data_IF_319656854549
#
_entry.id   IF_319656854549
#
_cell.length_a   1.000
_cell.length_b   1.000
_cell.length_c   1.000
_cell.angle_alpha   90.00
_cell.angle_beta   90.00
_cell.angle_gamma   90.00
#
_symmetry.space_group_name_H-M   'P 1'
#
loop_
_entity.id
_entity.type
_entity.pdbx_description
1 polymer ?
#
# COMPACT_ATOMS: atom_id res chain seq x y z
N UNK A 1 -8.05 -7.26 -16.79
CA UNK A 1 -7.99 -7.82 -16.15
C UNK A 1 -7.88 -8.48 -14.35
N UNK A 2 -8.38 -8.92 -13.67
CA UNK A 2 -8.58 -8.40 -11.98
C UNK A 2 -7.09 -9.66 -11.88
N UNK A 3 -6.17 -8.50 -10.64
CA UNK A 3 -4.84 -9.11 -10.22
C UNK A 3 -5.45 -9.67 -8.87
N UNK A 4 -5.95 -8.97 -8.00
CA UNK A 4 -6.72 -8.95 -6.65
C UNK A 4 -8.47 -9.11 -6.53
N UNK A 5 -8.62 -10.13 -5.92
CA UNK A 5 -10.07 -10.30 -5.61
C UNK A 5 -10.34 -10.49 -3.82
N UNK A 6 -10.58 -9.46 -3.34
CA UNK A 6 -11.58 -9.91 -2.25
C UNK A 6 -12.48 -10.02 -1.77
N UNK A 7 -13.03 -11.23 -1.40
CA UNK A 7 -15.02 -11.15 -1.27
C UNK A 7 -15.19 -11.63 0.16
N UNK A 8 -16.26 -11.08 0.75
CA UNK A 8 -16.98 -11.27 1.81
C UNK A 8 -15.95 -11.51 3.27
N UNK A 9 -14.52 -10.50 3.34
CA UNK A 9 -13.75 -10.63 4.37
C UNK A 9 -14.30 -10.10 5.18
N UNK A 10 -14.18 -11.14 6.47
CA UNK A 10 -14.24 -10.17 7.62
C UNK A 10 -13.20 -10.77 8.84
N UNK A 11 -12.44 -9.87 9.61
CA UNK A 11 -11.36 -9.98 10.33
C UNK A 11 -11.47 -9.23 12.19
N UNK A 12 -11.14 -10.20 12.57
CA UNK A 12 -11.39 -9.67 14.31
C UNK A 12 -9.62 -9.25 14.51
N UNK A 13 -10.23 -8.37 15.94
CA UNK A 13 -9.05 -8.04 16.90
C UNK A 13 -9.15 -8.82 18.51
N UNK A 14 -9.19 -10.14 18.99
CA UNK A 14 -9.75 -10.32 19.73
C UNK A 14 -11.40 -10.92 19.59
N UNK A 15 -12.26 -9.98 20.58
CA UNK A 15 -14.28 -9.73 20.39
C UNK A 15 -14.44 -8.77 19.40
N UNK A 16 -13.44 -7.45 19.20
CA UNK A 16 -13.95 -7.00 18.03
C UNK A 16 -13.83 -7.24 16.69
N UNK A 17 -14.81 -7.22 16.16
CA UNK A 17 -14.86 -7.23 14.57
C UNK A 17 -14.55 -6.19 13.60
N UNK A 18 -13.46 -5.76 13.26
CA UNK A 18 -12.76 -4.89 12.52
C UNK A 18 -13.30 -4.70 10.90
N UNK A 19 -13.21 -6.08 10.65
CA UNK A 19 -13.60 -5.82 9.08
C UNK A 19 -14.92 -6.75 9.14
N UNK A 20 -16.04 -6.26 8.09
CA UNK A 20 -17.78 -6.80 8.17
C UNK A 20 -17.77 -7.25 6.78
N UNK A 21 -17.44 -8.20 6.25
CA UNK A 21 -18.19 -8.79 4.96
C UNK A 21 -17.27 -7.52 3.69
N UNK A 22 -15.86 -6.63 3.73
CA UNK A 22 -15.92 -6.00 3.00
C UNK A 22 -15.28 -7.10 1.47
N UNK A 23 -15.57 -6.36 0.27
CA UNK A 23 -15.49 -7.21 -1.12
C UNK A 23 -14.72 -5.81 -1.80
N UNK A 24 -13.75 -6.08 -2.21
CA UNK A 24 -13.13 -5.04 -3.51
C UNK A 24 -12.29 -5.97 -4.28
N UNK A 25 -12.04 -4.88 -6.15
CA UNK A 25 -11.19 -5.99 -6.73
C UNK A 25 -10.00 -4.84 -7.08
N UNK A 26 -8.68 -5.34 -7.57
CA UNK A 26 -8.15 -4.35 -7.76
C UNK A 26 -7.11 -5.16 -9.37
N UNK A 27 -7.37 -4.80 -10.53
CA UNK A 27 -6.85 -4.75 -12.13
C UNK A 27 -5.78 -4.77 -11.89
N UNK A 28 -5.32 -5.10 -12.76
CA UNK A 28 -3.42 -5.61 -13.31
C UNK A 28 -3.03 -4.13 -13.71
N UNK A 29 -2.27 -3.44 -13.22
CA UNK A 29 -1.91 -2.23 -13.53
C UNK A 29 -2.95 -0.93 -13.13
N UNK A 30 -3.55 -0.97 -11.90
CA UNK A 30 -4.50 -0.41 -11.87
C UNK A 30 -4.26 0.56 -10.43
N UNK A 31 -3.94 0.94 -10.47
CA UNK A 31 -4.40 2.37 -8.78
C UNK A 31 -5.80 2.49 -8.30
N UNK A 32 -6.05 1.78 -7.34
CA UNK A 32 -7.57 1.55 -6.11
C UNK A 32 -6.92 2.16 -5.01
N UNK A 33 -7.81 2.96 -4.90
CA UNK A 33 -7.82 3.83 -2.90
C UNK A 33 -8.80 3.36 -2.47
N UNK A 34 -8.79 2.90 -0.86
CA UNK A 34 -9.95 2.94 0.05
C UNK A 34 -9.66 4.21 0.88
N UNK A 35 -10.26 4.73 0.78
CA UNK A 35 -10.78 5.85 2.21
C UNK A 35 -11.53 6.19 2.76
N UNK A 36 -11.55 6.69 3.79
CA UNK A 36 -12.62 6.64 5.07
C UNK A 36 -11.53 7.17 5.98
N UNK A 37 -12.56 7.48 7.26
CA UNK A 37 -12.11 7.88 8.74
C UNK A 37 -11.03 7.17 9.62
N UNK A 38 -10.26 7.45 10.71
CA UNK A 38 -9.75 6.49 11.00
C UNK A 38 -10.32 5.54 11.91
N UNK A 39 -10.17 4.35 11.95
CA UNK A 39 -10.96 3.02 12.30
C UNK A 39 -12.03 2.68 11.39
N UNK A 40 -11.63 3.10 10.50
CA UNK A 40 -13.03 2.23 8.88
C UNK A 40 -12.57 0.76 8.95
N UNK A 41 -11.44 0.46 9.01
CA UNK A 41 -10.56 -0.73 8.60
C UNK A 41 -9.74 -0.76 7.68
N UNK A 42 -9.66 0.51 7.07
CA UNK A 42 -8.54 0.71 5.87
C UNK A 42 -7.17 -0.46 6.03
N UNK A 43 -6.68 0.13 7.17
CA UNK A 43 -5.31 -0.52 7.56
C UNK A 43 -5.29 -2.33 7.60
N UNK A 44 -6.61 -2.49 8.17
CA UNK A 44 -6.90 -3.89 8.75
C UNK A 44 -7.38 -4.36 7.31
N UNK A 45 -7.46 -4.10 6.25
CA UNK A 45 -7.70 -4.49 5.05
C UNK A 45 -6.36 -4.92 4.35
N UNK A 46 -5.49 -4.27 4.33
CA UNK A 46 -4.03 -4.07 4.22
C UNK A 46 -3.34 -5.34 4.40
N UNK A 47 -3.28 -5.27 5.98
CA UNK A 47 -3.19 -6.55 6.72
C UNK A 47 -3.79 -7.95 6.21
N UNK A 48 -5.29 -8.24 5.99
CA UNK A 48 -5.79 -9.07 6.29
C UNK A 48 -5.23 -9.32 4.06
N UNK A 49 -5.05 -8.50 3.58
CA UNK A 49 -4.71 -8.90 1.84
C UNK A 49 -2.88 -9.59 2.23
N UNK A 50 -2.19 -8.77 3.04
CA UNK A 50 -1.07 -9.28 3.22
C UNK A 50 -0.22 -10.45 4.28
N UNK A 51 -1.82 -11.27 4.40
CA UNK A 51 -1.73 -12.56 5.72
C UNK A 51 -0.90 -11.51 7.03
N UNK A 52 -0.88 -10.65 7.41
CA UNK A 52 -0.43 -10.09 8.73
C UNK A 52 -1.21 -10.21 9.79
N UNK A 53 -2.50 -9.97 8.90
CA UNK A 53 -4.04 -10.18 10.32
C UNK A 53 -4.90 -11.56 8.86
N UNK A 54 -4.90 -12.64 9.65
CA UNK A 54 -5.87 -13.02 8.21
C UNK A 54 -7.05 -12.89 8.85
N UNK A 55 -7.88 -13.11 7.40
CA UNK A 55 -9.41 -12.72 7.48
C UNK A 55 -10.17 -14.44 8.47
N UNK A 56 -10.91 -13.96 9.09
CA UNK A 56 -11.84 -14.89 9.82
C UNK A 56 -12.69 -15.87 8.92
N UNK A 57 -13.30 -14.98 7.57
CA UNK A 57 -14.28 -15.68 6.54
C UNK A 57 -14.27 -14.81 6.06
N UNK A 58 -14.66 -15.31 4.72
CA UNK A 58 -14.63 -14.90 3.01
C UNK A 58 -13.47 -15.39 2.35
N UNK A 59 -12.92 -14.83 1.38
CA UNK A 59 -11.96 -14.93 0.83
C UNK A 59 -11.40 -14.15 -0.13
N UNK A 60 -9.65 -14.19 -0.18
CA UNK A 60 -9.07 -13.23 -1.05
C UNK A 60 -7.98 -14.04 -2.27
N UNK A 61 -8.10 -13.54 -3.24
CA UNK A 61 -8.01 -14.94 -4.51
C UNK A 61 -6.59 -13.70 -5.38
N UNK A 62 -5.46 -13.87 -5.43
CA UNK A 62 -4.37 -13.42 -6.17
C UNK A 62 -3.79 -14.23 -6.77
N UNK A 63 -4.29 -13.10 -8.57
CA UNK A 63 -3.82 -14.34 -9.53
C UNK A 63 -4.00 -14.98 -10.24
N UNK A 64 -5.90 -15.28 -9.50
CA UNK A 64 -6.30 -16.71 -9.73
C UNK A 64 -5.94 -17.57 -8.51
N UNK A 65 -4.99 -17.06 -8.01
CA UNK A 65 -4.98 -18.00 -6.62
C UNK A 65 -5.60 -17.66 -5.16
N UNK A 66 -6.09 -18.69 -4.49
CA UNK A 66 -7.05 -18.56 -2.88
C UNK A 66 -5.37 -18.47 -2.41
N UNK A 67 -5.06 -17.08 -1.39
CA UNK A 67 -3.96 -16.24 -0.74
C UNK A 67 -4.97 -16.27 0.57
N UNK A 68 -6.19 -16.74 0.92
CA UNK A 68 -7.10 -16.46 2.24
C UNK A 68 -6.25 -16.57 3.86
N UNK A 69 -5.69 -17.88 3.59
CA UNK A 69 -4.85 -18.50 4.91
C UNK A 69 -3.42 -18.86 4.16
N UNK A 70 -2.72 -17.85 3.49
CA UNK A 70 -1.09 -18.13 3.17
C UNK A 70 -0.77 -17.24 4.08
N UNK A 71 0.54 -17.38 4.48
CA UNK A 71 1.13 -16.92 5.90
C UNK A 71 1.99 -15.56 5.14
N UNK A 72 2.20 -14.55 5.21
CA UNK A 72 2.62 -13.62 4.98
C UNK A 72 3.88 -13.54 4.29
N UNK A 73 5.04 -14.51 4.96
CA UNK A 73 6.15 -14.20 4.50
C UNK A 73 6.08 -14.93 2.62
N UNK A 74 5.06 -15.53 2.65
CA UNK A 74 4.76 -16.48 1.16
C UNK A 74 4.14 -15.56 -0.05
N UNK A 75 3.16 -14.70 1.15
CA UNK A 75 2.37 -13.45 0.02
C UNK A 75 3.49 -12.72 -0.55
N UNK A 76 4.43 -12.08 -0.03
CA UNK A 76 5.32 -11.50 -0.22
C UNK A 76 5.88 -12.25 -1.95
N UNK A 77 6.27 -13.65 -1.58
CA UNK A 77 6.75 -14.33 -2.45
C UNK A 77 5.81 -14.66 -3.81
N UNK A 78 4.47 -14.38 -3.84
CA UNK A 78 3.61 -14.47 -4.57
C UNK A 78 2.96 -13.07 -5.55
N UNK A 79 4.21 -11.85 -4.70
CA UNK A 79 4.21 -10.62 -5.54
C UNK A 79 3.33 -9.68 -5.00
N UNK A 80 3.03 -9.65 -3.55
CA UNK A 80 2.00 -8.65 -3.04
C UNK A 80 3.38 -8.37 -1.78
N UNK A 81 3.54 -6.79 -1.95
CA UNK A 81 4.36 -6.29 -0.55
C UNK A 81 3.39 -4.91 -0.47
N UNK A 82 3.65 -4.95 1.08
CA UNK A 82 3.04 -4.01 1.91
C UNK A 82 4.38 -2.42 2.44
N UNK A 83 3.84 -1.60 2.11
CA UNK A 83 4.53 -0.27 2.73
C UNK A 83 3.65 -0.11 3.74
N UNK A 84 3.77 -0.21 5.19
CA UNK A 84 2.97 -0.06 6.26
C UNK A 84 2.93 1.20 6.54
N UNK A 85 2.00 1.83 7.19
CA UNK A 85 1.90 3.15 7.73
C UNK A 85 3.43 3.13 9.30
N UNK A 86 3.46 4.45 9.40
CA UNK A 86 4.34 4.08 10.33
C UNK A 86 5.86 4.11 10.03
N UNK A 87 6.39 3.97 8.70
CA UNK A 87 7.68 3.56 7.64
C UNK A 87 8.23 2.15 8.23
N UNK A 88 8.47 2.17 9.27
CA UNK A 88 8.53 0.40 9.76
C UNK A 88 10.28 0.56 9.59
N UNK A 89 11.06 1.37 8.83
CA UNK A 89 12.19 0.99 8.82
C UNK A 89 13.16 0.70 9.90
N UNK A 90 14.46 -0.29 9.95
CA UNK A 90 15.03 -0.63 10.91
C UNK A 90 15.78 0.54 11.17
N UNK A 91 16.04 1.32 12.31
CA UNK A 91 16.74 2.32 12.32
C UNK A 91 17.64 2.50 12.37
N UNK A 92 18.52 1.05 12.61
CA UNK A 92 20.00 0.74 13.15
C UNK A 92 21.03 0.45 11.96
N UNK A 93 19.91 -0.16 11.08
CA UNK A 93 20.45 -0.48 9.69
C UNK A 93 20.65 0.74 8.77
N UNK A 94 21.89 0.91 7.96
CA UNK A 94 21.64 1.44 6.37
C UNK A 94 20.67 1.71 5.88
N UNK A 95 20.56 2.55 4.77
CA UNK A 95 19.32 2.80 3.84
C UNK A 95 19.74 1.49 2.98
N UNK A 96 20.75 1.24 2.60
CA UNK A 96 21.18 -0.16 1.77
C UNK A 96 20.75 -1.29 2.42
N UNK A 97 21.15 -1.47 3.73
CA UNK A 97 20.67 -2.96 4.59
C UNK A 97 19.08 -3.03 4.45
N UNK A 98 18.54 -1.82 4.38
CA UNK A 98 16.76 -1.76 4.61
C UNK A 98 16.16 -2.24 3.25
N UNK A 99 16.80 -2.01 2.44
CA UNK A 99 16.57 -1.98 0.91
C UNK A 99 17.02 -3.42 0.38
N UNK A 100 17.92 -4.06 0.85
CA UNK A 100 18.65 -5.31 1.05
C UNK A 100 17.64 -6.50 1.90
N UNK A 101 17.03 -6.08 2.78
CA UNK A 101 15.94 -6.64 3.46
C UNK A 101 14.40 -6.75 2.63
N UNK A 102 14.59 -6.17 1.94
CA UNK A 102 13.19 -6.21 0.69
C UNK A 102 13.27 -7.01 -0.25
N UNK A 103 14.58 -7.50 -0.41
CA UNK A 103 15.42 -8.42 -1.16
C UNK A 103 15.51 -10.08 -0.65
N UNK A 104 15.60 -10.14 0.29
CA UNK A 104 15.70 -11.51 1.42
C UNK A 104 15.13 -12.43 0.63
N UNK A 105 13.88 -12.85 0.31
CA UNK A 105 13.09 -13.85 -0.44
C UNK A 105 13.76 -13.76 -1.80
N UNK A 106 14.14 -13.27 -2.23
CA UNK A 106 14.72 -13.18 -3.69
C UNK A 106 16.04 -14.14 -3.62
N UNK A 107 16.28 -14.81 -4.83
CA UNK A 107 17.04 -15.42 -5.25
C UNK A 107 17.88 -15.25 -6.50
N UNK A 108 19.19 -15.20 -6.97
CA UNK A 108 19.73 -14.73 -8.72
C UNK A 108 20.19 -13.72 -8.75
N UNK A 109 20.27 -13.51 -10.51
CA UNK A 109 20.53 -12.02 -10.80
C UNK A 109 19.72 -11.02 -10.73
N UNK A 110 19.39 -9.51 -10.78
CA UNK A 110 18.59 -8.70 -11.03
C UNK A 110 18.20 -8.09 -9.76
N UNK A 111 19.26 -8.58 -8.84
CA UNK A 111 18.78 -7.60 -7.62
C UNK A 111 19.86 -5.84 -7.33
N UNK A 112 21.13 -6.30 -7.92
CA UNK A 112 21.49 -4.60 -8.65
C UNK A 112 20.70 -4.21 -9.54
N UNK A 113 19.56 -4.29 -10.65
CA UNK A 113 19.05 -3.82 -11.41
C UNK A 113 18.29 -2.94 -10.38
N UNK A 114 17.12 -3.86 -9.33
CA UNK A 114 16.33 -3.60 -8.58
C UNK A 114 16.97 -2.40 -7.93
N UNK A 115 17.97 -2.31 -6.86
CA UNK A 115 18.71 -1.46 -6.35
C UNK A 115 18.99 0.00 -7.12
N UNK A 116 19.05 -0.06 -8.66
CA UNK A 116 19.32 0.89 -9.57
C UNK A 116 18.13 1.32 -9.61
N UNK A 117 16.63 0.95 -10.09
CA UNK A 117 15.76 1.28 -10.27
C UNK A 117 15.08 2.17 -9.13
N UNK A 118 15.22 1.25 -7.55
CA UNK A 118 14.64 1.80 -6.72
C UNK A 118 15.45 3.08 -6.37
N UNK A 119 17.00 3.86 -6.82
CA UNK A 119 17.73 5.08 -6.67
C UNK A 119 17.14 5.92 -7.78
N UNK A 120 16.36 5.24 -9.03
CA UNK A 120 16.25 6.37 -9.78
C UNK A 120 14.96 7.00 -9.60
N UNK A 121 14.15 6.54 -8.98
CA UNK A 121 13.12 6.42 -8.26
C UNK A 121 13.11 7.72 -7.09
N UNK A 122 14.35 7.19 -6.28
CA UNK A 122 14.58 7.62 -4.86
C UNK A 122 15.92 8.76 -4.63
N UNK A 123 16.50 9.09 -5.85
CA UNK A 123 17.26 9.62 -5.79
C UNK A 123 18.95 9.78 -4.19
N UNK A 124 17.70 10.63 -3.10
CA UNK A 124 18.27 11.05 -1.89
C UNK A 124 18.62 9.51 -1.34
N UNK A 125 17.59 8.36 -1.59
CA UNK A 125 17.99 7.42 -1.05
C UNK A 125 19.93 6.19 -1.28
N UNK A 126 20.31 7.10 -2.71
CA UNK A 126 21.33 6.36 -3.09
C UNK A 126 22.44 7.57 -2.20
N UNK A 127 21.89 8.67 -2.26
CA UNK A 127 23.47 9.84 -1.71
C UNK A 127 23.35 9.22 -0.22
N UNK A 128 22.37 8.83 0.55
CA UNK A 128 22.92 8.19 1.66
C UNK A 128 22.54 6.93 1.90
N UNK A 129 23.23 6.25 1.09
CA UNK A 129 22.70 4.66 0.96
C UNK A 129 23.52 3.95 2.32
N UNK A 130 24.76 4.36 2.70
CA UNK A 130 25.64 4.30 4.26
C UNK A 130 24.69 4.62 5.13
N UNK A 131 23.84 5.47 5.43
CA UNK A 131 23.93 6.40 6.19
C UNK A 131 22.61 5.40 7.12
N UNK A 132 22.70 5.37 8.31
CA UNK A 132 21.62 5.08 9.24
C UNK A 132 20.25 5.54 8.72
N UNK A 133 19.28 4.62 9.23
CA UNK A 133 17.50 5.04 8.37
C UNK A 133 17.16 5.91 9.74
N UNK A 134 17.04 5.62 10.93
CA UNK A 134 17.06 5.81 11.80
C UNK A 134 17.37 7.95 11.96
N UNK A 135 18.25 8.22 11.07
CA UNK A 135 19.06 9.58 11.39
C UNK A 135 18.28 10.34 9.95
N UNK A 136 17.75 9.14 8.93
CA UNK A 136 16.94 10.78 8.23
C UNK A 136 15.91 11.26 8.59
N UNK A 137 15.19 11.71 7.54
CA UNK A 137 13.78 12.87 7.78
C UNK A 137 13.01 11.78 7.96
N UNK A 138 11.63 12.14 8.16
CA UNK A 138 10.39 11.41 8.35
C UNK A 138 9.88 10.51 6.65
N UNK A 139 10.13 12.19 5.66
CA UNK A 139 9.81 11.87 4.19
C UNK A 139 10.88 10.55 3.67
N UNK A 140 12.03 10.99 4.00
CA UNK A 140 13.36 9.71 3.34
C UNK A 140 12.95 8.42 4.23
N UNK A 141 12.37 8.45 5.11
CA UNK A 141 12.35 7.15 5.82
C UNK A 141 10.97 6.61 5.08
N UNK A 142 9.90 7.34 4.46
CA UNK A 142 8.76 6.67 3.99
C UNK A 142 9.42 6.63 2.72
N UNK A 143 10.31 7.15 1.88
CA UNK A 143 11.05 6.62 0.53
C UNK A 143 11.46 5.78 0.87
N UNK A 144 12.14 5.22 1.84
CA UNK A 144 12.95 3.66 2.15
C UNK A 144 12.27 2.58 2.50
N UNK A 145 10.98 2.99 3.15
CA UNK A 145 10.11 2.02 3.36
C UNK A 145 9.05 1.33 1.89
N UNK A 146 9.05 1.88 0.98
CA UNK A 146 8.40 2.21 -0.15
C UNK A 146 9.34 1.47 -1.35
N UNK A 147 10.82 1.98 -0.99
CA UNK A 147 11.58 1.11 -2.18
C UNK A 147 12.14 -0.19 -1.37
N UNK A 148 12.15 -0.03 -0.45
CA UNK A 148 12.32 -1.82 0.28
C UNK A 148 11.08 -2.53 0.08
N UNK A 149 9.65 -1.96 0.21
CA UNK A 149 8.81 -3.26 -1.14
C UNK A 149 9.24 -3.22 -2.22
N UNK A 150 9.49 -2.44 -2.35
CA UNK A 150 9.60 -2.62 -4.49
C UNK A 150 10.62 -3.56 -4.43
N UNK A 151 12.03 -3.94 -3.85
CA UNK A 151 12.83 -4.40 -3.82
C UNK A 151 12.57 -6.10 -3.73
N UNK A 152 10.93 -6.17 -3.58
CA UNK A 152 10.34 -7.41 -3.69
C UNK A 152 10.03 -7.86 -4.99
N UNK A 153 9.87 -6.66 -6.25
CA UNK A 153 9.74 -6.48 -7.26
C UNK A 153 7.81 -7.21 -7.35
N UNK A 154 7.19 -6.91 -6.90
CA UNK A 154 5.75 -6.40 -6.24
C UNK A 154 4.85 -6.85 -7.50
N UNK A 155 3.76 -7.60 -8.01
CA UNK A 155 2.64 -7.05 -8.84
C UNK A 155 1.69 -6.12 -8.64
N UNK A 156 1.73 -6.30 -6.88
CA UNK A 156 0.77 -4.99 -6.32
C UNK A 156 1.45 -5.27 -5.14
N UNK A 157 1.53 -3.42 -5.07
CA UNK A 157 2.07 -2.90 -3.92
C UNK A 157 1.11 -2.41 -3.21
N UNK A 158 0.64 -2.52 -1.86
CA UNK A 158 -0.21 -2.19 -0.87
C UNK A 158 0.45 -0.90 -0.37
N UNK A 159 -0.07 0.25 -0.24
CA UNK A 159 0.43 1.60 0.70
C UNK A 159 -0.34 2.26 1.97
N UNK A 160 -0.01 2.05 2.57
CA UNK A 160 -0.82 2.22 4.29
C UNK A 160 -0.41 3.72 4.56
N UNK A 161 -1.22 4.88 4.29
CA UNK A 161 -1.34 6.05 4.33
C UNK A 161 0.00 7.03 4.15
N UNK A 162 0.87 6.58 3.09
CA UNK A 162 2.23 7.29 2.73
C UNK A 162 2.46 8.68 2.60
N UNK A 163 1.36 9.49 2.92
CA UNK A 163 1.13 10.78 2.96
C UNK A 163 1.53 11.41 4.73
N UNK A 164 1.12 10.42 5.38
CA UNK A 164 0.87 10.85 6.86
C UNK A 164 2.34 11.05 7.85
N UNK A 165 2.07 12.55 8.11
CA UNK A 165 3.19 13.48 8.77
C UNK A 165 4.19 13.67 8.18
N UNK A 166 4.30 13.68 6.83
CA UNK A 166 5.28 14.15 6.07
C UNK A 166 5.04 15.66 5.43
N UNK A 167 6.51 16.63 4.98
CA UNK A 167 6.31 17.87 4.48
C UNK A 167 5.57 17.85 3.56
N UNK A 168 4.59 18.96 2.94
CA UNK A 168 3.66 18.54 1.75
C UNK A 168 4.75 19.04 0.20
N UNK A 169 6.03 19.27 0.31
CA UNK A 169 6.58 19.11 -0.52
C UNK A 169 7.16 17.72 -1.10
N UNK A 170 7.31 16.93 0.20
CA UNK A 170 7.84 15.25 -0.10
C UNK A 170 6.50 14.91 -0.48
N UNK A 171 5.49 15.12 -0.43
CA UNK A 171 3.64 14.33 -0.30
C UNK A 171 3.40 14.43 -1.82
N UNK A 172 3.96 15.56 -2.72
CA UNK A 172 3.96 15.73 -3.75
C UNK A 172 4.57 14.63 -4.50
N UNK A 173 6.12 14.68 -4.34
CA UNK A 173 7.55 13.52 -4.91
C UNK A 173 6.68 12.32 -4.31
N UNK A 174 5.91 11.90 -3.42
CA UNK A 174 5.92 10.37 -3.27
C UNK A 174 4.43 10.17 -4.09
N UNK A 175 3.37 10.72 -4.11
CA UNK A 175 2.83 10.94 -5.49
C UNK A 175 3.15 10.78 -6.59
N UNK A 176 3.81 11.65 -7.18
CA UNK A 176 4.92 11.36 -8.60
C UNK A 176 5.51 10.07 -8.63
N UNK A 177 6.07 9.93 -7.64
CA UNK A 177 6.32 8.05 -7.58
C UNK A 177 5.62 7.13 -7.99
N UNK A 178 4.09 7.13 -6.96
CA UNK A 178 3.21 6.29 -6.84
C UNK A 178 2.65 6.31 -8.41
N UNK A 179 2.81 7.18 -9.72
CA UNK A 179 2.17 7.10 -11.06
C UNK A 179 3.69 7.02 -11.76
N UNK A 180 4.93 6.66 -11.23
CA UNK A 180 5.95 6.16 -11.52
C UNK A 180 6.19 4.97 -11.87
N UNK A 181 6.09 4.27 -10.55
CA UNK A 181 5.46 2.90 -10.48
C UNK A 181 4.59 2.33 -10.84
N UNK A 182 3.30 2.81 -10.93
CA UNK A 182 2.27 2.02 -11.57
C UNK A 182 2.22 1.88 -12.98
N UNK A 183 3.23 3.57 -13.86
CA UNK A 183 3.01 3.09 -15.02
C UNK A 183 4.28 2.22 -15.92
N UNK A 184 5.07 1.80 -14.52
CA UNK A 184 6.42 0.73 -14.88
C UNK A 184 5.08 -0.82 -14.57
N UNK A 185 3.77 -0.68 -14.17
CA UNK A 185 3.10 -2.20 -14.69
C UNK A 185 2.78 -2.67 -12.91
N UNK A 186 3.34 -2.07 -12.24
CA UNK A 186 2.56 -2.50 -10.71
C UNK A 186 1.31 -1.97 -10.52
N UNK A 187 0.64 -2.55 -10.18
CA UNK A 187 -0.66 -2.24 -9.67
C UNK A 187 -0.72 -1.80 -7.83
N UNK A 188 -1.53 -1.03 -7.61
CA UNK A 188 -1.83 -0.46 -6.75
C UNK A 188 -2.64 -0.23 -5.53
N UNK A 189 -2.80 -0.84 -4.45
CA UNK A 189 -4.24 -0.24 -3.38
C UNK A 189 -3.44 0.61 -2.92
N UNK A 190 -4.19 1.61 -2.36
CA UNK A 190 -3.51 3.00 -2.03
C UNK A 190 -4.61 3.27 -1.02
N UNK A 191 -4.15 2.78 0.66
CA UNK A 191 -5.15 4.19 1.56
C UNK A 191 -4.62 5.14 1.90
N UNK A 192 -5.29 5.87 2.33
CA UNK A 192 -5.10 7.45 2.59
C UNK A 192 -6.62 7.69 3.02
N UNK A 193 -6.12 8.66 4.57
CA UNK A 193 -6.90 9.71 5.00
C UNK A 193 -7.17 10.88 3.63
N UNK A 194 -6.32 11.76 3.06
CA UNK A 194 -6.33 12.40 2.68
C UNK A 194 -7.36 11.83 1.12
N UNK A 195 -8.79 12.01 1.16
CA UNK A 195 -9.34 11.69 0.35
C UNK A 195 -8.99 12.57 -0.78
N UNK A 196 -8.98 13.84 -1.19
CA UNK A 196 -8.80 14.28 -2.17
C UNK A 196 -7.66 13.65 -2.83
N UNK A 197 -5.93 13.87 -2.71
CA UNK A 197 -4.63 12.88 -2.96
C UNK A 197 -5.02 11.72 -3.54
N UNK A 198 -5.98 11.05 -2.53
CA UNK A 198 -6.16 9.65 -3.18
C UNK A 198 -6.63 9.65 -4.12
N UNK A 199 -8.12 10.38 -4.07
CA UNK A 199 -9.00 9.98 -5.95
C UNK A 199 -8.06 10.58 -6.96
N UNK A 200 -7.08 11.80 -6.75
CA UNK A 200 -6.81 12.28 -7.77
C UNK A 200 -5.38 11.11 -8.03
N UNK A 201 -5.06 10.44 -7.80
CA UNK A 201 -4.14 9.39 -7.75
C UNK A 201 -4.77 8.29 -8.29
N UNK A 202 -5.79 7.88 -8.10
CA UNK A 202 -6.31 6.58 -8.20
C UNK A 202 -7.80 6.88 -9.40
N UNK A 203 -7.47 5.72 -9.89
CA UNK A 203 -8.87 4.96 -11.29
C UNK A 203 -10.30 5.29 -10.87
N UNK A 204 -10.46 4.38 -9.68
CA UNK A 204 -11.42 3.86 -8.60
C UNK A 204 -11.07 4.25 -7.30
N UNK A 205 -12.55 4.01 -6.83
CA UNK A 205 -12.25 3.68 -4.87
C UNK A 205 -12.92 2.97 -4.25
N UNK A 206 -12.94 2.88 -2.77
CA UNK A 206 -13.43 2.22 -2.01
C UNK A 206 -13.68 3.79 -0.99
N UNK A 207 -15.09 3.94 -0.03
CA UNK A 207 -15.45 4.33 0.88
C UNK A 207 -15.45 3.32 2.07
N UNK A 208 -14.42 3.20 2.81
CA UNK A 208 -15.03 2.73 4.05
C UNK A 208 -15.74 3.13 5.19
N UNK A 209 -16.62 2.46 5.91
CA UNK A 209 -17.30 2.97 6.88
C UNK A 209 -17.53 1.85 8.31
N UNK A 210 -17.03 2.04 8.99
CA UNK A 210 -16.90 0.74 10.43
C UNK A 210 -16.71 -0.42 9.88
N UNK A 211 -15.95 -0.54 8.82
CA UNK A 211 -15.52 -2.36 8.46
C UNK A 211 -16.51 -2.34 7.56
N UNK A 212 -17.20 -1.55 6.57
CA UNK A 212 -17.90 -1.98 5.65
C UNK A 212 -17.91 -1.14 4.10
N UNK A 213 -18.15 -1.45 3.10
CA UNK A 213 -17.53 -0.59 2.06
C UNK A 213 -19.54 0.24 1.67
N UNK A 214 -19.17 1.34 2.37
CA UNK A 214 -20.39 2.09 1.95
C UNK A 214 -20.28 2.33 0.26
N UNK A 215 -19.23 2.75 -0.12
CA UNK A 215 -19.95 3.36 -1.98
C UNK A 215 -17.89 3.08 -2.59
N UNK A 216 -18.48 2.26 -3.29
CA UNK A 216 -17.41 1.95 -4.90
C UNK A 216 -17.97 2.69 -5.99
N UNK A 217 -16.97 3.65 -6.90
CA UNK A 217 -17.29 4.09 -7.96
C UNK A 217 -15.85 4.39 -8.60
N UNK A 218 -15.76 5.08 -9.99
CA UNK A 218 -14.64 5.75 -10.34
C UNK A 218 -14.44 6.75 -9.41
N UNK A 219 -13.27 7.53 -9.36
CA UNK A 219 -12.50 8.30 -9.32
C UNK A 219 -13.44 9.93 -9.08
N UNK A 220 -13.96 10.36 -10.40
CA UNK A 220 -14.77 11.47 -10.40
C UNK A 220 -15.88 11.53 -10.29
N UNK A 221 -16.42 10.25 -9.89
CA UNK A 221 -17.65 9.82 -9.27
C UNK A 221 -17.67 10.21 -7.90
N UNK A 222 -16.69 9.58 -7.44
CA UNK A 222 -16.70 9.62 -5.41
C UNK A 222 -15.99 11.37 -5.37
N UNK A 223 -15.58 12.36 -5.96
CA UNK A 223 -15.05 13.33 -5.91
C UNK A 223 -16.65 13.96 -6.11
N UNK A 224 -17.24 13.78 -6.65
CA UNK A 224 -18.83 14.71 -6.97
C UNK A 224 -19.53 14.43 -5.83
N UNK A 225 -19.65 12.99 -5.11
CA UNK A 225 -20.60 12.71 -4.48
C UNK A 225 -20.54 13.32 -3.31
N UNK A 226 -21.85 13.96 -2.77
CA UNK A 226 -21.79 15.07 -2.11
C UNK A 226 -21.96 14.61 -0.59
N UNK A 227 -22.29 13.26 -0.17
CA UNK A 227 -21.43 12.46 0.89
C UNK A 227 -20.36 12.22 1.30
N UNK A 228 -19.61 12.02 0.06
CA UNK A 228 -18.03 11.88 0.32
C UNK A 228 -17.17 13.24 0.29
N UNK A 229 -17.98 14.54 -0.35
CA UNK A 229 -17.51 15.64 -0.63
C UNK A 229 -17.40 16.46 1.40
N UNK A 230 -18.83 16.44 1.83
CA UNK A 230 -19.03 16.28 2.81
C UNK A 230 -18.30 15.83 4.48
N UNK A 231 -18.16 14.15 4.11
CA UNK A 231 -17.20 13.77 5.13
C UNK A 231 -16.01 13.19 4.96
N UNK A 232 -15.25 13.86 3.86
CA UNK A 232 -13.75 13.93 3.56
C UNK A 232 -13.00 14.47 2.89
N UNK A 233 -13.91 15.56 2.11
CA UNK A 233 -12.93 16.20 1.10
C UNK A 233 -13.34 17.35 1.65
N UNK A 234 -13.83 18.09 2.74
CA UNK A 234 -13.86 19.38 3.31
C UNK A 234 -14.42 20.86 3.04
N UNK A 235 -15.73 20.37 2.12
CA UNK A 235 -16.47 21.59 1.20
C UNK A 235 -17.47 21.28 2.01
#
# INVERSE_FOLDING_TARGET
>A
MTLLEVSDIHTHYGAIEALKGISLTVDAGEVVTLIGSNGAGKSTTLRSISGLTPASTGTITFAGEDITRVPAHEIVIRGIALAPEGRHCFPRMTVRENLDLGAHRRRGPGIAEDFDRVYDLFPRLKERERQKAGTMSGGEQQMLAIGRALMARPKLLLLDEPSLGIAPILVERIYETIGEINRSGVAILLVEQNANRALDAASRGYVLETGRVALASDSASLHNDPGVQRAYLGT
#
